data_IF_302304834395
#
_entry.id   IF_302304834395
#
_cell.length_a   1.000
_cell.length_b   1.000
_cell.length_c   1.000
_cell.angle_alpha   90.00
_cell.angle_beta   90.00
_cell.angle_gamma   90.00
#
_symmetry.space_group_name_H-M   'P 1'
#
loop_
_entity.id
_entity.type
_entity.pdbx_description
1 polymer ?
#
# COMPACT_ATOMS: atom_id res chain seq x y z
N UNK A 1 57.95 -15.01 3.14
CA UNK A 1 57.37 -13.68 3.37
C UNK A 1 57.58 -12.80 2.24
N UNK A 2 58.19 -12.71 1.01
CA UNK A 2 58.24 -12.28 -0.48
C UNK A 2 57.36 -12.04 -1.18
N UNK A 3 56.73 -13.08 -1.63
CA UNK A 3 55.21 -13.34 -1.83
C UNK A 3 54.09 -12.57 -1.24
N UNK A 4 53.94 -12.39 0.02
CA UNK A 4 53.13 -11.39 0.34
C UNK A 4 53.33 -9.94 0.29
N UNK A 5 54.60 -9.88 0.38
CA UNK A 5 55.15 -8.31 0.12
C UNK A 5 54.82 -7.71 -1.43
N UNK A 6 55.27 -8.43 -1.97
CA UNK A 6 54.46 -8.88 -3.68
C UNK A 6 53.24 -8.15 -4.18
N UNK A 7 52.76 -8.58 -2.96
CA UNK A 7 51.00 -8.89 -2.96
C UNK A 7 50.72 -7.09 -2.50
N UNK A 8 51.22 -6.94 -1.61
CA UNK A 8 51.22 -5.59 -1.12
C UNK A 8 51.61 -4.05 -1.51
N UNK A 9 52.72 -4.26 -2.60
CA UNK A 9 53.32 -3.22 -3.66
C UNK A 9 52.15 -3.08 -4.56
N UNK A 10 51.83 -1.54 -4.02
CA UNK A 10 50.60 -1.72 -5.50
C UNK A 10 51.76 -1.26 -6.79
N UNK A 11 51.59 -1.76 -7.73
CA UNK A 11 52.61 -1.05 -9.05
C UNK A 11 52.20 -0.04 -9.75
N UNK A 12 52.70 1.03 -10.73
CA UNK A 12 52.28 1.92 -10.93
C UNK A 12 51.38 1.51 -12.26
N UNK A 13 50.93 0.34 -12.58
CA UNK A 13 49.62 -0.32 -13.47
C UNK A 13 48.16 -0.08 -12.57
N UNK A 14 48.67 -1.00 -11.10
CA UNK A 14 47.66 -1.16 -10.16
C UNK A 14 46.69 0.46 -9.62
N UNK A 15 48.31 1.48 -9.60
CA UNK A 15 47.47 2.74 -9.15
C UNK A 15 47.16 3.84 -10.33
N UNK A 16 47.19 3.22 -11.52
CA UNK A 16 46.38 3.76 -12.49
C UNK A 16 45.15 3.00 -12.87
N UNK A 17 44.52 1.79 -12.62
CA UNK A 17 43.71 1.36 -12.24
C UNK A 17 42.97 1.66 -11.33
N UNK A 18 43.34 1.33 -9.91
CA UNK A 18 42.57 1.34 -8.46
C UNK A 18 43.01 2.58 -7.94
N UNK A 19 43.54 3.42 -8.13
CA UNK A 19 43.88 4.51 -7.45
C UNK A 19 43.09 5.76 -7.60
N UNK A 20 43.19 6.92 -8.03
CA UNK A 20 42.00 8.19 -8.49
C UNK A 20 41.82 8.14 -9.74
N UNK A 21 41.89 7.25 -10.59
CA UNK A 21 41.71 7.47 -12.13
C UNK A 21 40.61 8.39 -12.35
N UNK A 22 41.10 8.97 -13.96
CA UNK A 22 39.74 9.82 -14.26
C UNK A 22 38.57 8.40 -15.33
N UNK A 23 39.11 7.73 -15.62
CA UNK A 23 38.19 6.79 -16.00
C UNK A 23 38.58 5.06 -15.53
N UNK A 24 37.46 4.52 -14.59
CA UNK A 24 37.53 3.30 -14.34
C UNK A 24 36.71 1.76 -14.73
N UNK A 25 37.26 1.09 -15.58
CA UNK A 25 35.79 0.30 -15.89
C UNK A 25 35.84 -0.56 -14.57
N UNK A 26 35.92 -0.70 -13.27
CA UNK A 26 36.14 -1.45 -12.29
C UNK A 26 34.76 -0.45 -11.13
N UNK A 27 35.09 0.38 -11.35
CA UNK A 27 34.39 2.05 -10.01
C UNK A 27 33.96 2.92 -11.15
N UNK A 28 32.42 2.91 -10.70
CA UNK A 28 31.87 4.43 -11.14
C UNK A 28 32.25 5.30 -10.74
N UNK A 29 32.83 6.15 -11.15
CA UNK A 29 34.04 7.43 -10.63
C UNK A 29 33.45 8.80 -11.50
N UNK A 30 32.46 9.14 -10.60
CA UNK A 30 31.89 10.67 -11.65
C UNK A 30 32.83 11.82 -10.58
N UNK A 31 33.62 12.16 -11.33
CA UNK A 31 34.23 13.81 -11.22
C UNK A 31 33.04 14.99 -11.64
N UNK A 32 32.74 15.98 -10.94
CA UNK A 32 32.04 16.98 -11.15
C UNK A 32 33.24 18.01 -11.62
N UNK A 33 32.99 18.17 -12.79
CA UNK A 33 33.71 19.05 -13.75
C UNK A 33 32.75 20.90 -13.98
N UNK A 34 31.87 20.66 -13.97
CA UNK A 34 30.93 21.97 -14.62
C UNK A 34 29.78 21.94 -13.30
N UNK A 35 29.46 23.52 -12.78
CA UNK A 35 28.46 23.56 -11.75
C UNK A 35 27.16 22.95 -12.28
N UNK A 36 26.12 22.31 -11.70
CA UNK A 36 25.28 22.75 -12.23
C UNK A 36 23.90 22.31 -10.72
N UNK A 37 22.74 22.17 -10.90
CA UNK A 37 21.80 22.38 -10.18
C UNK A 37 20.56 21.24 -10.95
N UNK A 38 20.20 20.38 -9.55
CA UNK A 38 19.08 19.30 -9.79
C UNK A 38 17.88 20.08 -9.44
N UNK A 39 16.86 20.10 -10.24
CA UNK A 39 15.68 20.45 -10.15
C UNK A 39 14.42 19.40 -10.56
N UNK A 40 13.35 19.33 -9.85
CA UNK A 40 11.93 18.71 -9.66
C UNK A 40 10.85 19.31 -10.60
N UNK A 41 10.51 18.82 -11.86
CA UNK A 41 9.12 19.26 -12.57
C UNK A 41 8.75 18.39 -12.55
N UNK A 42 7.17 19.29 -12.40
CA UNK A 42 5.77 17.80 -12.02
C UNK A 42 5.06 18.41 -13.59
N UNK A 43 5.07 16.90 -14.38
CA UNK A 43 4.67 16.46 -15.58
C UNK A 43 3.08 16.00 -15.54
N UNK A 44 2.12 16.61 -15.34
CA UNK A 44 0.63 15.74 -15.48
C UNK A 44 0.78 14.83 -16.55
N UNK A 45 -0.29 13.85 -15.99
CA UNK A 45 -0.54 12.62 -17.34
C UNK A 45 -1.53 12.96 -18.44
N UNK A 46 -1.17 12.31 -19.69
CA UNK A 46 -2.55 12.98 -20.45
C UNK A 46 -3.04 11.89 -20.44
N UNK A 47 -4.44 12.55 -20.09
CA UNK A 47 -5.72 11.46 -19.87
C UNK A 47 -6.11 10.80 -18.88
N UNK A 48 -7.89 10.50 -18.44
CA UNK A 48 -7.97 9.96 -16.94
C UNK A 48 -6.86 8.77 -16.67
N UNK A 49 -6.61 9.19 -15.14
CA UNK A 49 -6.15 7.70 -14.43
C UNK A 49 -7.09 7.30 -14.07
N UNK A 50 -7.32 6.01 -14.08
CA UNK A 50 -8.25 4.97 -13.87
C UNK A 50 -7.34 3.41 -13.85
N UNK A 51 -8.15 2.54 -12.57
CA UNK A 51 -7.72 1.40 -12.61
C UNK A 51 -7.77 0.96 -14.20
N UNK A 52 -6.70 -0.20 -14.55
CA UNK A 52 -6.71 -1.00 -15.66
C UNK A 52 -6.41 0.18 -16.82
N UNK A 53 -5.85 1.71 -16.85
CA UNK A 53 -5.97 2.28 -17.80
C UNK A 53 -4.61 2.06 -17.85
N UNK A 54 -3.91 2.77 -19.37
CA UNK A 54 -2.65 3.28 -19.84
C UNK A 54 -2.85 4.12 -19.87
N UNK A 55 -1.77 5.72 -19.17
CA UNK A 55 -1.52 6.80 -19.56
C UNK A 55 -0.34 7.09 -19.69
N UNK A 56 -0.30 8.18 -20.63
CA UNK A 56 0.89 8.87 -20.76
C UNK A 56 1.43 10.19 -20.28
N UNK A 57 2.89 10.35 -20.15
CA UNK A 57 3.45 11.47 -19.41
C UNK A 57 4.22 11.89 -20.54
N UNK A 58 4.59 13.24 -20.86
CA UNK A 58 5.42 13.97 -22.27
C UNK A 58 6.31 14.43 -21.47
N UNK A 59 7.29 14.22 -21.25
CA UNK A 59 8.83 15.06 -20.82
C UNK A 59 8.86 16.37 -21.66
N UNK A 60 8.68 17.21 -21.20
CA UNK A 60 8.82 18.81 -21.80
C UNK A 60 10.19 19.00 -22.05
N UNK A 61 10.41 19.03 -23.37
CA UNK A 61 11.85 19.87 -24.06
C UNK A 61 12.51 20.47 -23.64
N UNK A 62 11.87 21.89 -22.84
CA UNK A 62 12.88 22.81 -22.45
C UNK A 62 12.56 23.39 -20.93
N UNK A 63 12.59 22.04 -20.28
CA UNK A 63 12.48 21.94 -18.82
C UNK A 63 13.91 21.84 -17.86
N UNK A 64 14.81 21.35 -19.08
CA UNK A 64 16.44 21.00 -18.22
C UNK A 64 17.32 20.47 -19.39
N UNK A 65 18.54 20.16 -19.18
CA UNK A 65 18.97 19.58 -20.28
C UNK A 65 19.28 18.76 -19.79
N UNK A 66 19.61 17.61 -18.98
CA UNK A 66 19.13 15.94 -18.70
C UNK A 66 18.40 15.62 -17.56
N UNK A 67 17.52 14.53 -18.33
CA UNK A 67 16.48 13.83 -17.11
C UNK A 67 17.82 12.83 -16.34
N UNK A 68 17.83 12.67 -14.80
CA UNK A 68 18.64 12.07 -13.99
C UNK A 68 17.55 10.69 -13.55
N UNK A 69 16.40 11.49 -12.96
CA UNK A 69 15.35 10.68 -12.35
C UNK A 69 14.02 10.96 -13.01
N UNK A 70 13.07 9.77 -12.92
CA UNK A 70 11.82 9.98 -12.58
C UNK A 70 11.02 9.48 -11.66
N UNK A 71 10.15 10.18 -11.20
CA UNK A 71 9.16 9.98 -10.00
C UNK A 71 7.83 10.05 -10.40
N UNK A 72 7.30 8.85 -10.39
CA UNK A 72 5.70 8.93 -10.14
C UNK A 72 5.25 9.08 -8.99
N UNK A 73 4.34 10.14 -8.94
CA UNK A 73 3.41 10.58 -8.19
C UNK A 73 1.99 10.11 -7.95
N UNK A 74 1.13 9.80 -6.92
CA UNK A 74 0.05 9.87 -6.90
C UNK A 74 -0.82 9.49 -5.74
N UNK A 75 -2.11 9.29 -5.40
CA UNK A 75 -2.92 9.46 -3.98
C UNK A 75 -3.52 8.52 -4.36
N UNK A 76 -3.59 7.45 -3.49
CA UNK A 76 -4.91 6.61 -3.46
C UNK A 76 -5.86 6.73 -1.75
N UNK A 77 -6.97 6.78 -2.55
CA UNK A 77 -8.25 6.80 -0.93
C UNK A 77 -8.10 5.71 -0.38
N UNK A 78 -8.42 6.29 1.04
CA UNK A 78 -8.62 5.62 1.81
C UNK A 78 -9.36 3.99 1.84
N UNK A 79 -8.75 3.05 1.62
CA UNK A 79 -9.39 1.76 1.46
C UNK A 79 -10.72 1.71 2.13
N UNK A 80 -12.05 1.34 1.53
CA UNK A 80 -12.97 1.24 2.59
C UNK A 80 -13.89 0.04 1.76
N UNK A 81 -14.64 -0.76 2.59
CA UNK A 81 -15.58 -2.32 2.34
C UNK A 81 -16.71 -1.41 1.36
N UNK A 82 -17.37 -2.07 0.49
CA UNK A 82 -18.34 -1.91 0.16
C UNK A 82 -19.85 -2.17 1.88
N UNK A 83 -20.95 -0.93 1.50
CA UNK A 83 -21.94 -1.37 2.49
C UNK A 83 -22.41 -2.86 2.46
N UNK A 84 -23.41 -3.52 3.45
CA UNK A 84 -23.54 -4.43 3.32
C UNK A 84 -24.74 -4.92 3.74
N UNK A 85 -25.72 -6.00 3.65
CA UNK A 85 -27.43 -6.19 4.18
C UNK A 85 -27.02 -7.24 4.48
N UNK A 86 -27.27 -8.20 5.29
CA UNK A 86 -27.15 -9.47 6.27
C UNK A 86 -29.06 -9.68 6.76
N UNK A 87 -29.72 -10.99 6.21
CA UNK A 87 -31.28 -11.52 6.76
C UNK A 87 -30.45 -12.23 7.59
N UNK A 88 -31.46 -11.50 9.03
CA UNK A 88 -31.16 -12.19 10.42
C UNK A 88 -32.44 -13.02 10.48
N UNK A 89 -32.37 -14.26 10.76
CA UNK A 89 -33.81 -14.73 10.98
C UNK A 89 -33.78 -16.37 12.28
N UNK A 90 -34.26 -16.21 13.08
CA UNK A 90 -34.48 -17.00 14.31
C UNK A 90 -35.10 -18.19 14.31
N UNK A 91 -34.88 -19.71 14.39
CA UNK A 91 -35.14 -21.14 14.41
C UNK A 91 -34.40 -21.90 15.29
N UNK A 92 -35.08 -23.13 16.21
CA UNK A 92 -34.48 -23.68 17.01
C UNK A 92 -33.49 -23.02 17.88
N UNK A 93 -33.94 -21.72 18.93
CA UNK A 93 -33.23 -21.21 19.85
C UNK A 93 -31.91 -20.66 19.25
N UNK A 94 -31.39 -20.46 17.88
CA UNK A 94 -30.41 -19.91 17.23
C UNK A 94 -30.52 -18.84 15.89
N UNK A 95 -29.77 -17.45 15.90
CA UNK A 95 -30.03 -16.79 14.88
C UNK A 95 -29.05 -17.31 13.52
N UNK A 96 -30.03 -17.06 12.46
CA UNK A 96 -29.06 -17.32 11.20
C UNK A 96 -29.29 -16.38 10.68
N UNK A 97 -27.85 -15.69 10.38
CA UNK A 97 -27.31 -15.13 9.46
C UNK A 97 -27.00 -15.41 7.74
N UNK A 98 -27.80 -14.96 6.51
CA UNK A 98 -28.12 -15.26 5.28
C UNK A 98 -28.25 -16.84 5.21
N UNK A 99 -28.56 -17.63 6.49
CA UNK A 99 -29.07 -18.86 6.47
C UNK A 99 -27.74 -19.77 7.06
N UNK A 100 -26.93 -19.22 7.48
CA UNK A 100 -26.31 -19.67 8.04
C UNK A 100 -26.09 -19.64 9.86
N UNK A 101 -26.27 -20.97 10.54
CA UNK A 101 -26.27 -21.01 12.07
C UNK A 101 -24.96 -20.17 12.60
N UNK A 102 -25.78 -19.02 13.52
CA UNK A 102 -24.51 -18.79 14.44
C UNK A 102 -23.38 -18.48 13.77
N UNK A 103 -23.58 -17.47 12.56
CA UNK A 103 -22.53 -17.47 11.69
C UNK A 103 -21.58 -16.36 12.54
N UNK A 104 -19.98 -16.62 11.96
CA UNK A 104 -18.87 -15.67 12.83
C UNK A 104 -19.07 -14.62 11.22
N UNK A 105 -19.24 -13.55 11.93
CA UNK A 105 -19.20 -12.57 10.53
C UNK A 105 -17.36 -11.76 10.77
N UNK A 106 -17.26 -11.28 9.68
CA UNK A 106 -15.72 -10.55 9.26
C UNK A 106 -16.75 -8.62 8.82
N UNK A 107 -16.45 -8.18 9.54
CA UNK A 107 -16.77 -6.68 9.26
C UNK A 107 -15.72 -6.11 9.09
N UNK A 108 -15.79 -4.80 8.51
CA UNK A 108 -14.27 -3.76 8.53
C UNK A 108 -14.87 -2.53 8.89
N UNK A 109 -14.16 -1.87 9.38
CA UNK A 109 -14.12 -0.22 9.87
C UNK A 109 -14.42 0.65 9.03
N UNK A 110 -15.18 1.71 9.23
CA UNK A 110 -16.01 2.40 8.22
C UNK A 110 -16.69 1.85 7.44
N UNK A 111 -17.36 1.10 7.74
CA UNK A 111 -18.40 0.34 6.46
C UNK A 111 -19.70 0.67 7.33
N UNK A 112 -20.55 0.21 6.22
CA UNK A 112 -21.94 0.49 7.03
C UNK A 112 -22.56 -1.30 6.69
N UNK A 113 -23.45 -2.11 7.64
CA UNK A 113 -23.71 -2.85 7.65
C UNK A 113 -25.49 -3.04 8.24
N UNK A 114 -26.08 -3.21 7.49
CA UNK A 114 -27.68 -3.52 7.67
C UNK A 114 -27.71 -4.96 7.79
N UNK A 115 -28.38 -4.67 9.16
CA UNK A 115 -29.23 -6.21 9.52
C UNK A 115 -30.76 -6.09 9.51
N UNK A 116 -31.15 -6.88 8.84
CA UNK A 116 -32.67 -7.16 8.29
C UNK A 116 -33.12 -8.39 9.32
N UNK A 117 -33.66 -7.63 10.62
CA UNK A 117 -34.33 -8.89 11.29
C UNK A 117 -35.27 -9.35 11.17
N UNK A 118 -35.82 -10.33 10.66
CA UNK A 118 -36.74 -11.36 10.35
C UNK A 118 -37.18 -12.42 11.96
N UNK A 119 -37.02 -12.19 12.77
CA UNK A 119 -36.98 -13.02 14.01
C UNK A 119 -37.99 -11.97 15.28
N UNK A 120 -39.30 -12.33 14.82
CA UNK A 120 -39.78 -11.60 15.72
C UNK A 120 -39.94 -12.32 17.40
N UNK A 121 -39.94 -11.70 18.24
CA UNK A 121 -39.60 -12.12 19.64
C UNK A 121 -38.32 -11.74 20.00
N UNK A 122 -37.17 -12.10 19.28
CA UNK A 122 -35.96 -11.80 19.72
C UNK A 122 -35.23 -10.74 18.71
N UNK A 123 -34.75 -9.57 19.84
CA UNK A 123 -34.30 -8.31 19.90
C UNK A 123 -32.54 -8.73 18.97
N UNK A 124 -32.43 -8.19 18.45
CA UNK A 124 -30.52 -8.26 17.83
C UNK A 124 -30.17 -7.60 18.43
N UNK A 125 -28.76 -7.62 19.45
CA UNK A 125 -28.56 -6.61 20.08
C UNK A 125 -26.75 -7.37 19.59
N UNK A 126 -25.59 -6.30 19.72
CA UNK A 126 -24.05 -6.24 20.22
C UNK A 126 -23.62 -6.12 21.59
N UNK A 127 -22.73 -7.26 21.49
CA UNK A 127 -22.16 -6.84 23.20
C UNK A 127 -20.30 -7.14 22.83
N UNK A 128 -19.46 -7.08 23.94
CA UNK A 128 -17.95 -7.29 24.10
C UNK A 128 -18.02 -8.43 24.79
N UNK A 129 -19.06 -9.07 25.25
CA UNK A 129 -18.69 -10.65 25.51
C UNK A 129 -20.16 -11.48 25.16
N UNK A 130 -19.58 -12.78 24.82
CA UNK A 130 -20.16 -13.71 24.34
C UNK A 130 -21.85 -13.57 25.34
N UNK A 131 -22.93 -13.95 24.08
CA UNK A 131 -24.02 -13.81 24.81
C UNK A 131 -24.72 -12.63 25.64
N UNK A 132 -23.70 -11.47 25.63
CA UNK A 132 -23.96 -10.35 26.03
C UNK A 132 -24.72 -10.24 27.89
N UNK A 133 -25.77 -10.06 27.49
CA UNK A 133 -26.40 -9.99 29.25
C UNK A 133 -26.40 -11.27 29.95
N UNK A 134 -26.84 -12.16 29.14
CA UNK A 134 -27.13 -13.76 29.56
C UNK A 134 -25.75 -13.83 30.18
N UNK A 135 -24.71 -13.77 30.11
CA UNK A 135 -23.19 -13.88 30.25
C UNK A 135 -23.09 -12.45 31.23
N UNK A 136 -23.69 -11.43 31.51
CA UNK A 136 -22.89 -10.48 32.82
C UNK A 136 -22.28 -9.39 32.02
N UNK A 137 -22.72 -9.37 30.67
CA UNK A 137 -21.54 -8.53 29.46
C UNK A 137 -23.01 -7.16 29.50
N UNK A 138 -22.03 -6.34 28.93
CA UNK A 138 -22.94 -5.19 28.83
C UNK A 138 -23.35 -4.95 26.92
N UNK A 139 -24.75 -4.03 26.74
CA UNK A 139 -24.62 -4.00 25.57
C UNK A 139 -23.66 -2.57 24.71
N UNK A 140 -23.49 -3.39 23.45
CA UNK A 140 -22.48 -2.58 22.48
C UNK A 140 -23.29 -1.74 21.74
N UNK A 141 -23.10 -0.28 22.27
CA UNK A 141 -23.89 0.19 21.28
C UNK A 141 -23.32 1.84 20.19
N UNK A 142 -22.12 1.58 20.25
CA UNK A 142 -20.98 2.53 19.50
C UNK A 142 -21.10 2.11 18.14
N UNK A 143 -21.70 3.15 17.15
CA UNK A 143 -21.84 3.13 16.35
C UNK A 143 -23.09 2.45 15.73
N UNK A 144 -23.75 1.80 16.81
CA UNK A 144 -25.19 0.99 16.03
C UNK A 144 -26.59 1.74 16.17
N UNK A 145 -27.11 1.65 15.18
CA UNK A 145 -28.66 2.52 15.09
C UNK A 145 -29.66 1.88 15.08
N UNK A 146 -31.05 2.09 16.46
CA UNK A 146 -32.50 1.20 16.19
C UNK A 146 -31.70 -0.45 16.70
N UNK A 147 -30.83 -0.76 17.76
CA UNK A 147 -30.45 -1.88 18.16
C UNK A 147 -32.09 -2.83 18.84
N UNK A 148 -32.21 -3.89 18.43
CA UNK A 148 -33.19 -4.52 18.85
C UNK A 148 -34.93 -4.13 18.32
N UNK A 149 -34.36 -3.62 16.56
CA UNK A 149 -35.37 -3.27 15.70
C UNK A 149 -35.40 -4.16 14.79
N UNK A 150 -36.75 -4.44 13.92
CA UNK A 150 -36.55 -4.72 12.85
C UNK A 150 -35.49 -4.52 11.40
N UNK A 151 -34.75 -3.69 11.81
CA UNK A 151 -33.63 -3.35 11.33
C UNK A 151 -32.74 -2.59 11.91
N UNK A 152 -31.59 -3.07 11.69
CA UNK A 152 -30.32 -2.78 12.92
C UNK A 152 -29.15 -2.09 12.18
N UNK A 153 -28.97 -0.97 12.20
CA UNK A 153 -27.86 -0.65 11.13
C UNK A 153 -26.55 -0.48 12.23
N UNK A 154 -25.43 -1.01 11.99
CA UNK A 154 -24.11 -0.52 12.19
C UNK A 154 -22.84 -0.30 11.47
N UNK A 155 -22.76 1.00 11.86
CA UNK A 155 -21.95 2.20 11.44
C UNK A 155 -20.39 1.67 11.89
N UNK A 156 -19.41 0.84 11.41
CA UNK A 156 -17.87 0.59 12.18
C UNK A 156 -17.42 1.61 12.41
N UNK A 157 -17.20 1.78 13.52
CA UNK A 157 -16.30 3.20 13.81
C UNK A 157 -14.63 2.54 13.80
N UNK A 158 -13.80 3.56 13.18
CA UNK A 158 -12.35 3.64 13.32
C UNK A 158 -12.37 3.07 14.77
N UNK A 159 -10.93 2.57 14.81
CA UNK A 159 -10.75 1.95 16.60
C UNK A 159 -12.08 0.98 16.90
N UNK A 160 -13.01 0.45 16.19
CA UNK A 160 -13.89 -0.57 17.09
C UNK A 160 -13.24 -1.85 17.55
N UNK A 161 -13.79 -2.67 18.55
CA UNK A 161 -13.39 -3.57 18.99
C UNK A 161 -12.69 -4.39 18.05
N UNK A 162 -11.91 -5.06 18.14
CA UNK A 162 -11.40 -6.04 16.80
C UNK A 162 -12.17 -7.88 17.35
N UNK A 163 -13.11 -7.75 18.51
CA UNK A 163 -14.16 -8.94 18.97
C UNK A 163 -15.74 -8.04 19.57
N UNK A 164 -16.48 -8.37 18.58
CA UNK A 164 -17.88 -8.42 19.48
C UNK A 164 -18.85 -10.16 19.14
N UNK A 165 -20.03 -9.87 20.22
CA UNK A 165 -21.01 -10.85 19.43
C UNK A 165 -22.17 -9.90 19.20
N UNK A 166 -22.87 -10.80 18.51
CA UNK A 166 -24.21 -10.33 18.42
C UNK A 166 -25.25 -11.55 19.17
N UNK A 167 -26.24 -10.80 20.11
CA UNK A 167 -26.73 -11.97 21.10
C UNK A 167 -28.51 -11.00 20.62
N UNK A 168 -29.13 -12.57 21.29
CA UNK A 168 -30.86 -12.24 21.64
C UNK A 168 -30.78 -11.22 23.31
N UNK A 169 -32.14 -10.31 23.21
CA UNK A 169 -31.60 -9.83 24.55
C UNK A 169 -32.40 -10.40 24.99
N UNK A 170 -33.41 -11.48 24.58
CA UNK A 170 -34.33 -11.93 25.42
C UNK A 170 -34.31 -13.52 25.93
N UNK A 171 -33.41 -14.15 25.04
CA UNK A 171 -33.28 -15.89 24.75
C UNK A 171 -31.29 -15.77 24.87
N UNK A 172 -31.12 -16.95 25.69
CA UNK A 172 -29.25 -16.81 25.62
C UNK A 172 -29.15 -17.98 24.92
N UNK A 173 -28.04 -17.76 24.37
CA UNK A 173 -27.43 -18.94 23.27
C UNK A 173 -27.35 -18.81 21.81
N UNK A 174 -28.35 -17.88 21.43
CA UNK A 174 -28.63 -17.61 20.47
C UNK A 174 -27.33 -17.10 19.18
N UNK A 175 -26.66 -15.67 19.57
CA UNK A 175 -25.69 -15.34 18.88
C UNK A 175 -24.33 -15.70 18.61
N UNK A 176 -23.61 -15.25 17.50
CA UNK A 176 -22.33 -15.45 17.31
C UNK A 176 -21.19 -14.07 17.27
N UNK A 177 -20.18 -14.59 16.61
CA UNK A 177 -19.09 -13.43 16.96
C UNK A 177 -18.84 -12.96 15.46
N UNK A 178 -18.44 -11.52 15.85
CA UNK A 178 -18.20 -10.94 15.27
C UNK A 178 -16.81 -10.19 15.20
N UNK A 179 -15.72 -10.27 13.79
CA UNK A 179 -14.59 -10.16 13.80
C UNK A 179 -14.48 -8.34 13.31
N UNK A 180 -13.84 -7.66 13.59
CA UNK A 180 -14.07 -6.01 12.92
C UNK A 180 -12.40 -6.48 12.65
N UNK A 181 -12.28 -5.87 11.61
CA UNK A 181 -10.81 -5.72 10.53
C UNK A 181 -10.55 -4.25 10.12
N UNK A 182 -9.72 -4.24 10.40
CA UNK A 182 -9.30 -2.95 9.45
C UNK A 182 -8.58 -3.18 8.09
N UNK A 183 -9.18 -2.47 6.91
CA UNK A 183 -8.78 -2.78 5.79
C UNK A 183 -7.52 -1.45 5.70
N UNK A 184 -7.18 -2.31 4.87
CA UNK A 184 -5.11 -2.04 4.68
C UNK A 184 -5.01 -2.31 3.25
N UNK A 185 -3.75 -1.57 2.31
CA UNK A 185 -3.41 -1.97 1.30
C UNK A 185 -2.47 -2.26 1.42
N UNK A 186 -1.86 -3.59 0.30
CA UNK A 186 -1.15 -4.32 0.40
C UNK A 186 0.36 -3.59 0.79
N UNK A 187 1.48 -4.41 1.19
CA UNK A 187 3.01 -3.92 1.35
C UNK A 187 3.14 -3.64 -0.12
N UNK A 188 4.02 -2.31 0.22
CA UNK A 188 4.52 -1.88 -1.08
C UNK A 188 3.43 -1.77 -2.51
N UNK A 189 2.31 -0.88 -1.83
CA UNK A 189 1.42 -0.97 -2.65
C UNK A 189 1.43 0.39 -3.86
N UNK A 190 2.82 0.72 -3.48
CA UNK A 190 3.17 1.68 -4.74
C UNK A 190 3.77 0.89 -5.82
N UNK A 191 4.91 -0.05 -5.99
CA UNK A 191 5.35 -0.84 -6.64
C UNK A 191 3.98 -1.29 -7.49
N UNK A 192 2.69 -2.11 -6.57
CA UNK A 192 2.10 -3.65 -7.36
C UNK A 192 1.20 -2.83 -7.62
N UNK A 193 0.66 -1.38 -7.43
CA UNK A 193 -0.24 -0.58 -8.83
C UNK A 193 0.17 -1.09 -9.89
N UNK A 194 1.58 -1.16 -10.36
CA UNK A 194 1.99 -0.75 -11.53
C UNK A 194 2.40 -1.99 -12.42
N UNK A 195 1.40 -2.18 -13.61
CA UNK A 195 1.53 -3.38 -14.44
C UNK A 195 2.95 -3.47 -14.82
N UNK A 196 3.14 -2.24 -16.04
CA UNK A 196 4.34 -1.63 -16.38
C UNK A 196 4.61 -0.17 -16.22
N UNK A 197 5.70 0.29 -16.72
CA UNK A 197 5.99 1.52 -17.18
C UNK A 197 7.50 1.48 -18.24
N UNK A 198 6.75 2.26 -19.25
CA UNK A 198 7.16 1.98 -20.92
C UNK A 198 8.06 3.51 -20.74
N UNK A 199 9.40 3.29 -20.73
CA UNK A 199 10.17 4.54 -21.93
C UNK A 199 10.47 4.79 -22.96
N UNK A 200 9.87 5.56 -23.34
CA UNK A 200 9.94 5.74 -25.18
C UNK A 200 10.11 6.75 -25.47
N UNK A 201 11.21 6.61 -26.89
CA UNK A 201 12.22 7.67 -27.28
C UNK A 201 11.44 7.68 -29.15
N UNK A 202 11.18 8.57 -29.13
CA UNK A 202 11.41 8.75 -30.65
C UNK A 202 10.20 7.90 -31.45
N UNK A 203 9.43 7.56 -30.51
CA UNK A 203 7.68 6.36 -30.45
C UNK A 203 8.32 4.96 -30.38
N UNK A 204 9.57 4.99 -29.98
CA UNK A 204 10.21 3.25 -29.82
C UNK A 204 10.68 3.16 -28.20
N UNK A 205 9.77 2.29 -27.56
CA UNK A 205 10.22 1.89 -25.89
C UNK A 205 11.26 1.12 -26.49
N UNK A 206 12.33 1.90 -24.94
CA UNK A 206 13.54 1.76 -25.11
C UNK A 206 13.66 0.82 -23.98
N UNK A 207 12.81 0.79 -22.71
CA UNK A 207 12.90 0.37 -21.84
C UNK A 207 11.86 -0.12 -21.12
N UNK A 208 11.32 -1.13 -20.63
CA UNK A 208 10.29 -1.65 -20.08
C UNK A 208 10.59 -2.41 -18.66
N UNK A 209 10.07 -1.00 -17.31
CA UNK A 209 9.62 -2.19 -16.10
C UNK A 209 8.68 -2.14 -15.49
N UNK A 210 8.45 -3.52 -15.01
CA UNK A 210 6.88 -3.66 -14.09
C UNK A 210 7.34 -3.69 -12.56
N UNK A 211 5.88 -3.40 -11.95
CA UNK A 211 6.03 -3.06 -10.64
C UNK A 211 7.13 -4.39 -9.64
N UNK A 212 6.86 -5.70 -10.13
CA UNK A 212 7.52 -6.14 -9.60
C UNK A 212 9.31 -6.16 -9.66
N UNK A 213 9.91 -5.81 -10.56
CA UNK A 213 11.31 -5.21 -11.04
C UNK A 213 11.22 -4.10 -9.76
N UNK A 214 10.46 -3.57 -9.93
CA UNK A 214 10.87 -2.06 -8.99
C UNK A 214 10.50 -2.62 -7.88
N UNK A 215 9.63 -3.13 -6.99
CA UNK A 215 9.73 -3.54 -5.81
C UNK A 215 11.12 -4.56 -5.43
N UNK A 216 11.60 -5.18 -6.68
CA UNK A 216 12.62 -6.36 -6.31
C UNK A 216 13.75 -4.73 -6.49
N UNK A 217 13.85 -4.25 -7.14
CA UNK A 217 14.74 -3.11 -6.62
C UNK A 217 15.22 -2.32 -6.08
N UNK A 218 14.06 -2.04 -4.91
CA UNK A 218 14.01 -1.47 -3.91
C UNK A 218 14.71 -2.31 -2.75
N UNK A 219 14.45 -3.73 -3.03
CA UNK A 219 14.72 -4.56 -1.96
C UNK A 219 16.09 -5.09 -1.58
N UNK A 220 16.33 -4.74 -2.95
CA UNK A 220 17.85 -5.11 -3.19
C UNK A 220 18.77 -3.85 -2.64
N UNK A 221 18.26 -2.55 -3.60
CA UNK A 221 18.98 -1.42 -3.31
C UNK A 221 19.51 -0.41 -2.33
N UNK A 222 17.74 -0.74 -1.60
CA UNK A 222 17.90 0.05 0.03
C UNK A 222 17.73 -1.09 1.02
N UNK A 223 19.31 0.12 2.15
CA UNK A 223 19.52 -0.53 3.83
C UNK A 223 18.23 -0.15 4.29
N UNK A 224 18.00 -1.12 5.52
CA UNK A 224 16.95 -1.32 6.62
C UNK A 224 16.34 0.28 7.12
N UNK A 225 17.53 0.78 7.29
CA UNK A 225 17.34 2.26 7.62
C UNK A 225 16.42 3.32 6.54
N UNK A 226 16.43 2.71 5.18
CA UNK A 226 15.61 3.52 4.06
C UNK A 226 14.60 2.71 4.05
N UNK A 227 14.45 1.88 4.45
CA UNK A 227 12.80 0.71 4.61
C UNK A 227 12.71 1.32 5.14
N UNK A 228 12.75 1.19 6.58
CA UNK A 228 11.73 1.42 8.32
C UNK A 228 11.41 3.27 7.72
N UNK A 229 12.24 4.02 7.39
CA UNK A 229 12.02 5.68 7.61
C UNK A 229 11.49 6.15 6.29
N UNK A 230 11.89 5.81 5.10
CA UNK A 230 11.94 6.44 3.84
C UNK A 230 10.73 5.49 3.23
N UNK A 231 11.76 4.34 2.54
CA UNK A 231 10.20 3.56 1.49
C UNK A 231 9.03 3.37 2.16
N UNK A 232 8.71 3.06 3.44
CA UNK A 232 7.94 3.23 4.62
C UNK A 232 6.81 4.22 3.96
N UNK A 233 6.97 5.25 3.90
CA UNK A 233 6.15 6.37 3.57
C UNK A 233 5.77 6.80 2.30
N UNK A 234 6.99 6.27 1.40
CA UNK A 234 7.13 7.20 0.17
C UNK A 234 5.98 5.87 -0.97
N UNK A 235 6.35 4.79 -0.25
CA UNK A 235 5.75 3.65 -1.40
C UNK A 235 4.87 2.87 -0.93
N UNK A 236 5.00 2.51 0.53
CA UNK A 236 3.97 1.56 1.47
C UNK A 236 5.33 0.57 1.34
N UNK A 237 6.34 0.41 1.59
CA UNK A 237 7.16 -0.49 1.52
C UNK A 237 7.81 -1.07 3.09
N UNK A 238 7.71 -2.37 3.53
CA UNK A 238 7.73 -2.84 4.48
C UNK A 238 6.61 -3.18 5.81
N UNK A 239 5.64 -2.54 5.43
CA UNK A 239 4.21 -2.46 6.38
C UNK A 239 3.31 -1.85 5.63
N UNK A 240 1.60 -2.96 6.29
CA UNK A 240 0.62 -1.96 5.99
C UNK A 240 0.45 -1.29 6.81
N UNK A 241 0.18 0.35 5.58
CA UNK A 241 -0.05 1.86 6.13
C UNK A 241 -1.11 1.42 6.68
N UNK A 242 -1.30 2.06 7.86
CA UNK A 242 -2.85 2.21 8.65
C UNK A 242 -3.28 3.50 7.85
N UNK A 243 -4.09 3.34 6.69
CA UNK A 243 -4.52 5.01 6.15
C UNK A 243 -6.16 4.94 6.68
N UNK A 244 -6.18 5.99 7.53
CA UNK A 244 -7.53 6.36 7.95
C UNK A 244 -7.86 7.89 7.25
N UNK A 245 -7.22 8.04 6.03
CA UNK A 245 -7.19 9.18 5.32
C UNK A 245 -6.67 8.71 3.73
N UNK A 246 -6.50 9.85 3.04
CA UNK A 246 -5.91 9.66 1.48
C UNK A 246 -4.35 9.69 1.45
N UNK A 247 -4.01 9.17 1.05
CA UNK A 247 -2.66 8.92 0.80
C UNK A 247 -1.74 9.27 -0.18
N UNK A 248 -0.64 10.18 -0.23
CA UNK A 248 0.21 10.54 -1.16
C UNK A 248 1.48 9.50 -1.29
N UNK A 249 1.63 8.87 -2.28
CA UNK A 249 2.74 7.97 -2.66
C UNK A 249 3.63 8.31 -4.04
N UNK A 250 4.86 8.34 -3.55
CA UNK A 250 6.16 8.61 -4.60
C UNK A 250 6.84 7.28 -4.44
N UNK A 251 6.76 7.12 -5.93
CA UNK A 251 7.79 6.20 -6.09
C UNK A 251 8.81 6.60 -7.43
N UNK A 252 10.45 6.17 -7.26
CA UNK A 252 10.84 6.30 -8.08
C UNK A 252 11.07 5.06 -9.05
N UNK A 253 11.17 5.89 -10.71
CA UNK A 253 11.10 4.67 -11.65
C UNK A 253 12.56 4.63 -11.78
N UNK A 254 13.14 3.55 -11.78
CA UNK A 254 14.45 2.67 -11.84
C UNK A 254 14.74 2.43 -13.35
N UNK A 255 14.44 3.08 -14.04
CA UNK A 255 15.12 3.19 -15.69
C UNK A 255 16.97 3.25 -15.46
N UNK A 256 17.13 3.02 -16.49
CA UNK A 256 18.85 2.60 -16.80
C UNK A 256 19.56 4.10 -16.32
N UNK A 257 18.39 4.98 -16.57
CA UNK A 257 19.70 6.55 -16.24
C UNK A 257 19.44 7.22 -14.92
N UNK A 258 18.32 5.89 -13.92
CA UNK A 258 18.20 6.16 -12.57
C UNK A 258 19.07 5.72 -12.15
N UNK A 259 19.48 3.93 -12.43
CA UNK A 259 20.22 3.00 -12.11
C UNK A 259 21.94 3.90 -12.30
N UNK A 260 22.12 4.69 -13.32
CA UNK A 260 23.66 4.72 -14.23
C UNK A 260 23.15 6.40 -14.21
N UNK A 261 23.66 7.15 -13.42
CA UNK A 261 23.76 8.83 -13.95
C UNK A 261 23.99 9.20 -14.99
N UNK A 262 25.70 8.09 -15.23
CA UNK A 262 26.39 8.74 -16.22
C UNK A 262 25.27 8.55 -17.56
N UNK A 263 24.41 7.85 -17.50
CA UNK A 263 23.62 7.71 -18.98
C UNK A 263 22.14 8.69 -18.74
N UNK A 264 22.43 9.74 -17.70
CA UNK A 264 20.74 10.46 -17.84
C UNK A 264 20.93 11.40 -19.48
N UNK A 265 19.34 11.21 -19.71
CA UNK A 265 18.95 11.02 -21.45
C UNK A 265 18.76 12.79 -20.90
N UNK A 266 20.01 13.72 -22.59
CA UNK A 266 19.87 14.64 -22.92
C UNK A 266 18.30 14.93 -23.27
N UNK A 267 17.60 16.42 -23.29
CA UNK A 267 15.98 16.69 -23.46
C UNK A 267 16.39 17.63 -24.65
N UNK A 268 17.55 18.50 -24.97
CA UNK A 268 18.00 19.49 -25.68
C UNK A 268 18.06 18.95 -26.91
N UNK A 269 18.07 17.80 -27.40
CA UNK A 269 17.98 17.20 -29.27
C UNK A 269 16.59 17.55 -29.92
#
# INVERSE_FOLDING_TARGET
>A
MAGRLNLAITGIQDQWLTGEPEFSYFLMNFRRHTKFSIESIETPFDGDVDYDASVECRIPKNKGDLIRSTMLKFTLPKPTAHDKSFTVTAAGGQYFIDGTPKATLTLYEGTTYTFNVNASGHPFRFSLTPDGRHNGGLEYTDGIIDPGTSTVTYVVPENAPSTLYYYCDVHNGMGGQINVKNLRYRESIGAQIIDHADLVIGGQTIERITGDYIYMYDQIHSNKDDIDQTLYFLTGHGNYIDVTYDWDYSLFLPFYFFRNPSLAIPVCA
#
